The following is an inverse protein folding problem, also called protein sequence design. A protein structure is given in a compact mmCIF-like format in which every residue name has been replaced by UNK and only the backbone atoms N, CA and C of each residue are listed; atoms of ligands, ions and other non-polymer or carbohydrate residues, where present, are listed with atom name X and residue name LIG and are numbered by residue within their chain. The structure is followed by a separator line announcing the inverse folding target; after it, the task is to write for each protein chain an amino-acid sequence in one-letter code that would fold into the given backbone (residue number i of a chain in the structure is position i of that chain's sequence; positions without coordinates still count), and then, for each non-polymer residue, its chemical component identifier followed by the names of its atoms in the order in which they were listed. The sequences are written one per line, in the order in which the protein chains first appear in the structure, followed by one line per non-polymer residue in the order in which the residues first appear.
data_IF_277350373126
#
_entry.id   IF_277350373126
#
_cell.length_a   1.000
_cell.length_b   1.000
_cell.length_c   1.000
_cell.angle_alpha   90.00
_cell.angle_beta   90.00
_cell.angle_gamma   90.00
#
_symmetry.space_group_name_H-M   'P 1'
#
loop_
_entity.id
_entity.type
_entity.pdbx_description
1 polymer ?
#
# COMPACT_ATOMS: atom_id res chain seq x y z
N UNK A 1 4.36 16.35 -27.21
CA UNK A 1 3.82 16.24 -25.32
C UNK A 1 3.62 14.32 -25.35
N UNK A 2 4.57 13.70 -25.50
CA UNK A 2 3.80 12.39 -25.28
C UNK A 2 3.03 11.68 -24.56
N UNK A 3 1.60 11.67 -25.41
CA UNK A 3 0.85 11.38 -24.63
C UNK A 3 0.36 9.79 -24.59
N UNK A 4 1.87 8.98 -23.92
CA UNK A 4 1.60 7.54 -23.73
C UNK A 4 0.14 7.92 -22.65
N UNK A 5 -0.83 7.65 -22.67
CA UNK A 5 -2.13 7.27 -21.98
C UNK A 5 -1.86 6.67 -20.50
N UNK A 6 -1.93 7.66 -19.59
CA UNK A 6 -1.16 7.80 -18.12
C UNK A 6 -1.94 6.59 -17.32
N UNK A 7 -1.67 5.07 -17.43
CA UNK A 7 -2.07 4.53 -17.13
C UNK A 7 -2.77 4.89 -15.24
N UNK A 8 -3.54 4.68 -14.69
CA UNK A 8 -4.28 4.60 -13.56
C UNK A 8 -4.59 3.69 -12.81
N UNK A 9 -4.04 3.70 -11.46
CA UNK A 9 -4.23 2.52 -10.81
C UNK A 9 -5.57 2.91 -9.56
N UNK A 10 -6.13 1.88 -8.96
CA UNK A 10 -7.19 1.86 -7.95
C UNK A 10 -6.94 0.32 -7.35
N UNK A 11 -7.67 0.79 -5.69
CA UNK A 11 -7.81 -0.52 -5.18
C UNK A 11 -9.23 -0.92 -5.48
N UNK A 12 -9.64 -2.24 -5.33
CA UNK A 12 -10.75 -2.70 -5.21
C UNK A 12 -11.17 -2.99 -4.20
N UNK A 13 -10.51 -3.73 -3.64
CA UNK A 13 -11.04 -4.93 -2.45
C UNK A 13 -9.81 -4.73 -1.23
N UNK A 14 -10.21 -5.23 0.42
CA UNK A 14 -8.97 -5.47 1.17
C UNK A 14 -8.63 -4.35 1.67
N UNK A 15 -9.20 -2.75 1.70
CA UNK A 15 -8.65 -1.70 2.32
C UNK A 15 -10.24 -0.91 2.69
N UNK A 16 -11.01 -1.82 3.41
CA UNK A 16 -12.22 -1.76 4.14
C UNK A 16 -11.83 -0.59 5.47
N UNK A 17 -10.33 -1.00 5.69
CA UNK A 17 -9.85 -0.65 7.06
C UNK A 17 -9.75 1.02 6.62
N UNK A 18 -9.57 1.22 5.70
CA UNK A 18 -8.83 2.71 5.22
C UNK A 18 -7.44 2.82 5.61
N UNK A 19 -6.67 1.99 5.77
CA UNK A 19 -5.40 1.66 6.16
C UNK A 19 -3.99 2.18 4.89
N UNK A 20 -4.81 2.09 3.34
CA UNK A 20 -3.65 2.23 2.69
C UNK A 20 -4.18 3.24 1.81
N UNK A 21 -3.29 4.02 0.95
CA UNK A 21 -3.76 5.13 -0.35
C UNK A 21 -2.94 4.95 -1.40
N UNK A 22 -3.20 4.43 -2.14
CA UNK A 22 -2.52 4.12 -3.62
C UNK A 22 -2.86 5.09 -4.66
N UNK A 23 -2.29 5.98 -4.97
CA UNK A 23 -1.80 7.22 -5.96
C UNK A 23 -2.12 6.46 -7.20
N UNK A 24 -3.04 7.31 -8.05
CA UNK A 24 -3.35 6.85 -9.02
C UNK A 24 -2.64 6.76 -10.47
N UNK A 25 -1.58 7.70 -10.40
CA UNK A 25 -0.75 7.89 -11.48
C UNK A 25 0.36 8.02 -11.42
N UNK A 26 1.26 7.27 -10.32
CA UNK A 26 2.73 6.72 -10.05
C UNK A 26 2.42 5.11 -9.22
N UNK A 27 0.88 4.81 -8.84
CA UNK A 27 0.78 3.11 -8.33
C UNK A 27 1.92 3.38 -7.21
N UNK A 28 1.89 4.24 -6.34
CA UNK A 28 2.72 4.25 -4.76
C UNK A 28 1.61 3.81 -3.91
N UNK A 29 1.64 2.77 -3.56
CA UNK A 29 0.94 2.31 -1.95
C UNK A 29 2.06 2.62 -0.62
N UNK A 30 0.99 3.89 -0.24
CA UNK A 30 1.51 4.38 1.22
C UNK A 30 0.30 4.19 2.44
N UNK A 31 1.19 4.29 3.55
CA UNK A 31 0.32 4.16 4.89
C UNK A 31 -1.03 5.43 4.78
N UNK A 32 -2.13 5.03 4.80
CA UNK A 32 -3.33 6.57 5.46
C UNK A 32 -3.39 7.07 6.87
N UNK A 33 -3.04 5.89 7.80
CA UNK A 33 -3.03 5.73 9.18
C UNK A 33 -2.39 4.69 9.63
N UNK A 34 -1.43 5.32 11.00
CA UNK A 34 -0.65 4.20 11.58
C UNK A 34 -1.60 2.60 11.80
N UNK A 35 -0.58 1.40 11.74
CA UNK A 35 -0.84 0.64 11.61
C UNK A 35 -0.38 0.23 13.24
N UNK A 36 0.21 0.85 14.39
CA UNK A 36 0.68 1.04 15.64
C UNK A 36 -0.52 0.98 16.60
N UNK A 37 -1.76 1.68 16.21
CA UNK A 37 -3.04 1.63 17.07
C UNK A 37 -4.15 0.25 16.67
N UNK A 38 -3.49 -0.46 15.32
CA UNK A 38 -4.31 -1.49 15.24
C UNK A 38 -4.33 -2.53 16.05
N UNK A 39 -5.27 -2.97 17.01
CA UNK A 39 -5.29 -4.20 17.54
C UNK A 39 -5.78 -5.48 16.67
N UNK A 40 -4.40 -5.62 15.87
CA UNK A 40 -5.08 -6.54 14.35
C UNK A 40 -4.67 -7.84 15.70
N UNK A 41 -5.50 -8.61 15.31
CA UNK A 41 -5.75 -10.16 15.21
C UNK A 41 -4.80 -10.86 13.51
N UNK A 42 -5.04 -9.24 12.64
CA UNK A 42 -5.35 -9.75 11.47
C UNK A 42 -3.93 -8.97 10.71
N UNK A 43 -2.55 -9.63 11.08
CA UNK A 43 -1.55 -9.71 10.35
C UNK A 43 -1.19 -9.27 9.06
N UNK A 44 -2.26 -9.32 8.42
CA UNK A 44 -2.58 -9.89 6.98
C UNK A 44 -3.41 -8.83 6.27
N UNK A 45 -3.15 -7.97 5.32
CA UNK A 45 -4.05 -7.13 4.27
C UNK A 45 -3.39 -7.34 2.36
N UNK A 46 -4.86 -8.09 2.27
CA UNK A 46 -4.72 -8.64 0.90
C UNK A 46 -5.48 -7.49 0.02
N UNK A 47 -4.60 -7.03 -0.63
CA UNK A 47 -5.25 -5.77 -1.42
C UNK A 47 -5.73 -6.20 -2.71
N UNK A 48 -7.07 -6.07 -3.32
CA UNK A 48 -7.16 -6.05 -5.08
C UNK A 48 -6.29 -4.76 -5.77
N UNK A 49 -5.82 -4.67 -6.93
CA UNK A 49 -5.64 -3.38 -7.08
C UNK A 49 -5.87 -4.02 -8.94
N UNK A 50 -5.96 -2.72 -9.68
CA UNK A 50 -5.98 -2.90 -11.23
C UNK A 50 -5.93 -1.46 -11.58
N UNK A 51 -5.06 -1.21 -12.95
CA UNK A 51 -4.50 -0.40 -13.83
C UNK A 51 -5.55 -0.54 -14.71
N UNK A 52 -5.48 0.58 -15.51
CA UNK A 52 -6.32 0.90 -16.56
C UNK A 52 -5.49 2.50 -17.36
N UNK A 53 -5.63 2.02 -18.68
CA UNK A 53 -4.93 2.98 -19.36
C UNK A 53 -6.01 4.24 -20.19
N UNK A 54 -7.22 3.99 -19.70
CA UNK A 54 -8.60 5.21 -19.94
C UNK A 54 -9.58 3.98 -20.82
N UNK A 55 -9.33 3.25 -21.44
CA UNK A 55 -9.95 2.21 -22.37
C UNK A 55 -9.98 0.61 -21.92
N UNK A 56 -9.07 0.39 -21.26
CA UNK A 56 -8.90 -1.21 -20.97
C UNK A 56 -8.47 -1.39 -19.86
N UNK A 57 -9.15 -2.39 -18.88
CA UNK A 57 -8.81 -2.62 -17.70
C UNK A 57 -7.42 -3.66 -17.75
N UNK A 58 -6.72 -3.86 -16.65
CA UNK A 58 -5.62 -5.01 -16.84
C UNK A 58 -6.71 -6.24 -16.07
N UNK A 59 -6.13 -7.34 -15.80
CA UNK A 59 -6.11 -8.37 -14.93
C UNK A 59 -6.16 -7.53 -13.19
N UNK A 60 -6.73 -8.16 -12.66
CA UNK A 60 -6.91 -7.77 -11.16
C UNK A 60 -5.10 -8.54 -10.90
N UNK A 61 -4.87 -7.73 -9.57
CA UNK A 61 -3.44 -8.12 -9.03
C UNK A 61 -3.72 -8.04 -7.46
N UNK A 62 -3.01 -8.96 -7.04
CA UNK A 62 -3.25 -9.21 -5.25
C UNK A 62 -1.86 -8.93 -4.65
N UNK A 63 -2.12 -8.01 -3.56
CA UNK A 63 -1.18 -7.78 -2.80
C UNK A 63 -0.98 -7.82 -1.66
N UNK A 64 0.08 -8.54 -0.81
CA UNK A 64 -0.36 -9.31 0.39
C UNK A 64 0.35 -8.15 1.41
N UNK A 65 0.26 -7.47 2.04
CA UNK A 65 0.90 -6.79 2.99
C UNK A 65 0.47 -7.30 4.56
N UNK A 66 1.86 -7.69 4.74
CA UNK A 66 2.12 -8.90 6.64
C UNK A 66 3.01 -7.31 7.82
N UNK A 67 2.15 -7.27 8.31
CA UNK A 67 2.61 -6.37 9.36
C UNK A 67 3.22 -7.11 10.53
N UNK A 68 4.69 -6.79 10.37
CA UNK A 68 5.41 -7.74 11.70
C UNK A 68 5.71 -6.62 12.79
N UNK A 69 5.37 -6.89 14.06
CA UNK A 69 5.60 -6.28 15.30
C UNK A 69 6.76 -5.84 15.61
N UNK A 70 8.02 -4.82 15.21
CA UNK A 70 9.37 -4.94 15.86
C UNK A 70 9.30 -4.94 17.36
N UNK A 71 10.14 -6.12 18.09
CA UNK A 71 10.63 -6.42 18.76
C UNK A 71 12.37 -5.34 18.19
N UNK A 72 12.12 -3.94 18.51
CA UNK A 72 13.22 -3.38 18.68
C UNK A 72 13.75 -3.44 19.56
N UNK A 73 14.91 -4.54 19.86
CA UNK A 73 15.67 -4.16 21.33
C UNK A 73 16.52 -3.00 21.37
N UNK A 74 16.08 -2.46 22.88
CA UNK A 74 16.53 -1.36 22.73
C UNK A 74 17.87 -0.92 22.96
N UNK A 75 18.37 -0.73 21.55
CA UNK A 75 19.76 -0.13 20.97
C UNK A 75 19.21 1.51 20.56
N UNK A 76 19.75 1.73 21.51
CA UNK A 76 20.00 3.26 21.58
C UNK A 76 21.10 3.12 20.44
N UNK A 77 20.43 3.60 19.42
CA UNK A 77 21.72 3.98 18.65
C UNK A 77 21.81 5.73 18.88
N UNK A 78 23.24 5.58 19.37
CA UNK A 78 24.17 7.19 19.53
C UNK A 78 24.82 6.82 18.31
N UNK A 79 24.31 7.80 17.30
CA UNK A 79 25.10 8.76 16.53
C UNK A 79 26.33 9.75 17.20
N UNK A 80 27.74 9.35 16.97
CA UNK A 80 28.66 10.31 17.53
C UNK A 80 29.25 11.08 16.23
N UNK A 81 29.31 11.98 16.24
CA UNK A 81 29.92 12.88 14.97
C UNK A 81 31.66 12.45 15.27
#
# INVERSE_FOLDING_TARGET
IDDLGLVKYRILSGNELDYFNLNPDSGALALRRSLASANLKTVVFNLKVEATDGELFSEPTFVNVSVVRGRMPSRSVTCRE
#
